data_IF_731081209900
#
_entry.id   IF_731081209900
#
_cell.length_a   1.000
_cell.length_b   1.000
_cell.length_c   1.000
_cell.angle_alpha   90.00
_cell.angle_beta   90.00
_cell.angle_gamma   90.00
#
_symmetry.space_group_name_H-M   'P 1'
#
loop_
_entity.id
_entity.type
_entity.pdbx_description
1 polymer ?
#
# COMPACT_ATOMS: atom_id res chain seq x y z
N UNK A 1 -12.66 16.16 -15.77
CA UNK A 1 -12.22 14.82 -14.86
C UNK A 1 -11.29 15.06 -14.02
N UNK A 2 -11.57 14.97 -12.46
CA UNK A 2 -10.37 15.45 -11.94
C UNK A 2 -9.66 14.48 -11.56
N UNK A 3 -8.30 14.54 -11.85
CA UNK A 3 -7.29 14.04 -11.55
C UNK A 3 -7.08 12.96 -10.55
N UNK A 4 -6.58 12.16 -10.44
CA UNK A 4 -6.30 11.26 -9.60
C UNK A 4 -5.57 12.21 -8.29
N UNK A 5 -5.97 11.81 -7.20
CA UNK A 5 -4.82 12.08 -5.99
C UNK A 5 -3.20 11.65 -6.01
N UNK A 6 -1.99 11.92 -5.56
CA UNK A 6 -1.07 11.69 -4.70
C UNK A 6 -1.41 10.18 -3.94
N UNK A 7 -2.63 9.94 -3.47
CA UNK A 7 -2.68 8.52 -2.41
C UNK A 7 -3.22 7.75 -3.41
N UNK A 8 -4.37 7.84 -4.39
CA UNK A 8 -4.48 7.05 -5.17
C UNK A 8 -3.51 6.45 -6.57
N UNK A 9 -2.66 7.82 -6.38
CA UNK A 9 -1.61 7.22 -7.92
C UNK A 9 -0.57 6.20 -6.83
N UNK A 10 -0.34 6.34 -5.53
CA UNK A 10 0.62 5.80 -4.72
C UNK A 10 -0.04 4.36 -4.55
N UNK A 11 -1.42 4.00 -3.69
CA UNK A 11 -1.98 3.16 -3.90
C UNK A 11 -2.03 1.97 -5.24
N UNK A 12 -2.53 2.57 -6.08
CA UNK A 12 -2.96 2.04 -7.35
C UNK A 12 -1.65 0.95 -7.88
N UNK A 13 -0.18 1.84 -7.72
CA UNK A 13 1.30 1.79 -7.84
C UNK A 13 1.45 0.41 -7.41
N UNK A 14 1.59 0.19 -5.93
CA UNK A 14 1.23 -0.97 -4.87
C UNK A 14 0.44 -2.04 -5.09
N UNK A 15 -0.79 -2.18 -5.28
CA UNK A 15 -1.75 -3.25 -5.13
C UNK A 15 -0.95 -4.45 -6.21
N UNK A 16 -0.70 -5.41 -5.55
CA UNK A 16 -0.44 -6.26 -6.58
C UNK A 16 -1.47 -7.31 -6.70
N UNK A 17 -2.71 -7.30 -5.74
CA UNK A 17 -3.41 -8.27 -5.81
C UNK A 17 -4.75 -7.78 -5.39
N UNK A 18 -6.00 -7.92 -5.75
CA UNK A 18 -7.40 -8.19 -4.82
C UNK A 18 -8.42 -8.68 -4.85
N UNK A 19 -8.22 -9.71 -3.73
CA UNK A 19 -9.17 -11.06 -3.18
C UNK A 19 -10.67 -10.79 -3.27
N UNK A 20 -11.14 -11.58 -3.62
CA UNK A 20 -12.61 -11.52 -3.81
C UNK A 20 -13.48 -11.10 -2.51
N UNK A 21 -13.17 -10.75 -1.34
CA UNK A 21 -13.68 -10.25 -0.16
C UNK A 21 -13.28 -8.83 -0.29
N UNK A 22 -13.01 -8.31 -1.42
CA UNK A 22 -12.00 -6.64 -1.67
C UNK A 22 -10.79 -6.45 -0.75
N UNK A 23 -10.40 -7.61 -0.10
CA UNK A 23 -9.21 -7.12 0.85
C UNK A 23 -7.75 -7.03 -0.68
N UNK A 24 -7.33 -6.11 -0.17
CA UNK A 24 -5.71 -6.12 -0.98
C UNK A 24 -4.38 -6.01 -0.45
N UNK A 25 -4.16 -7.08 -1.66
CA UNK A 25 -2.24 -7.84 -1.32
C UNK A 25 -1.53 -6.35 -1.61
N UNK A 26 -0.94 -5.38 -0.69
CA UNK A 26 -0.17 -4.40 -1.11
C UNK A 26 1.61 -4.89 -1.39
N UNK A 27 2.41 -4.50 -1.99
CA UNK A 27 3.67 -4.29 -2.08
C UNK A 27 4.47 -3.60 -1.19
N UNK A 28 5.34 -3.81 -0.35
CA UNK A 28 5.90 -2.69 1.15
C UNK A 28 7.52 -3.03 0.47
N UNK A 29 7.61 -1.63 -0.08
CA UNK A 29 9.41 -1.26 -0.99
C UNK A 29 10.38 -1.63 0.60
N UNK A 30 9.81 -0.92 1.46
CA UNK A 30 10.77 -1.07 2.67
C UNK A 30 9.48 -1.06 3.93
N UNK A 31 9.93 -2.07 5.08
CA UNK A 31 9.74 -1.97 6.13
C UNK A 31 11.24 -2.26 6.88
N UNK A 32 10.73 -0.46 7.94
CA UNK A 32 11.60 -0.34 8.88
C UNK A 32 10.78 -0.77 10.36
N UNK A 33 11.67 -1.50 11.30
CA UNK A 33 10.88 -2.34 12.53
C UNK A 33 12.37 -2.00 13.33
N UNK A 34 11.75 -0.77 14.53
CA UNK A 34 12.77 -0.85 15.58
C UNK A 34 12.43 -1.53 16.76
N UNK A 35 13.47 -2.05 17.24
CA UNK A 35 13.19 -2.59 18.47
C UNK A 35 13.78 -1.85 19.96
N UNK A 36 12.85 -1.92 20.75
CA UNK A 36 13.01 -0.54 21.72
C UNK A 36 13.46 -1.73 22.87
N UNK A 37 14.89 -2.07 23.43
CA UNK A 37 15.21 -3.10 24.57
C UNK A 37 15.07 -1.98 25.58
N UNK A 38 14.92 -2.07 26.98
CA UNK A 38 15.08 -1.46 28.07
C UNK A 38 15.87 -1.31 28.61
#
# INVERSE_FOLDING_TARGET
MSGLTLFQKLWDAHVVHVEADGTTLLYIDRHLVHEVTS
#
